data_IF_874557936744
#
_entry.id   IF_874557936744
#
_cell.length_a   1.000
_cell.length_b   1.000
_cell.length_c   1.000
_cell.angle_alpha   90.00
_cell.angle_beta   90.00
_cell.angle_gamma   90.00
#
_symmetry.space_group_name_H-M   'P 1'
#
loop_
_entity.id
_entity.type
_entity.pdbx_description
1 polymer ?
#
# COMPACT_ATOMS: atom_id res chain seq x y z
N UNK A 1 -7.69 -20.78 17.95
CA UNK A 1 -7.12 -19.95 16.89
C UNK A 1 -7.79 -19.81 15.91
N UNK A 2 -7.59 -18.66 15.34
CA UNK A 2 -7.92 -18.07 13.59
C UNK A 2 -7.04 -17.97 12.66
N UNK A 3 -6.73 -18.80 11.31
CA UNK A 3 -6.41 -18.02 10.47
C UNK A 3 -6.84 -16.84 10.26
N UNK A 4 -6.13 -15.97 9.68
CA UNK A 4 -6.19 -14.55 8.81
C UNK A 4 -5.46 -14.13 7.68
N UNK A 5 -5.73 -13.30 6.97
CA UNK A 5 -4.87 -12.95 5.82
C UNK A 5 -4.04 -11.84 6.59
N UNK A 6 -3.20 -11.59 5.77
CA UNK A 6 -2.00 -10.44 5.95
C UNK A 6 -2.61 -9.27 6.50
N UNK A 7 -2.77 -8.53 7.56
CA UNK A 7 -1.96 -7.09 7.98
C UNK A 7 -1.10 -6.57 8.07
N UNK A 8 -1.71 -5.49 7.48
CA UNK A 8 -1.02 -4.14 7.16
C UNK A 8 -1.51 -2.89 8.48
N UNK A 9 -0.28 -3.04 9.08
CA UNK A 9 0.03 -1.76 9.51
C UNK A 9 0.44 -0.65 9.30
N UNK A 10 -0.12 0.59 9.16
CA UNK A 10 -0.13 1.71 8.72
C UNK A 10 -0.45 3.17 9.19
N UNK A 11 0.63 3.72 9.18
CA UNK A 11 -0.01 5.53 9.81
C UNK A 11 0.00 6.34 8.56
N UNK A 12 -0.71 7.21 8.69
CA UNK A 12 -0.78 8.22 7.54
C UNK A 12 -0.34 9.74 8.57
N UNK A 13 0.51 10.43 7.91
CA UNK A 13 1.05 11.49 8.34
C UNK A 13 -0.30 12.71 8.26
N UNK A 14 -0.11 13.40 9.62
CA UNK A 14 -1.16 14.34 9.17
C UNK A 14 -0.89 15.68 9.05
N UNK A 15 -1.17 16.80 8.68
CA UNK A 15 -0.26 18.55 8.99
C UNK A 15 -1.30 19.01 10.27
N UNK A 16 -1.31 18.27 11.21
CA UNK A 16 -1.67 18.88 12.34
C UNK A 16 -1.32 17.70 13.77
N UNK A 17 -1.13 18.41 14.75
CA UNK A 17 -0.57 18.36 16.42
C UNK A 17 -1.84 17.66 16.64
N UNK A 18 -3.14 17.52 16.24
CA UNK A 18 -4.30 17.77 17.17
C UNK A 18 -4.53 15.87 16.99
N UNK A 19 -4.68 15.32 18.24
CA UNK A 19 -5.00 13.86 18.21
C UNK A 19 -6.66 13.94 17.97
N UNK A 20 -7.28 14.87 17.79
CA UNK A 20 -8.65 14.95 18.47
C UNK A 20 -9.32 14.88 16.99
N UNK A 21 -8.66 15.69 15.93
CA UNK A 21 -8.95 15.60 14.61
C UNK A 21 -8.02 14.50 14.05
N UNK A 22 -7.10 14.04 14.38
CA UNK A 22 -6.74 12.73 13.96
C UNK A 22 -7.66 11.54 13.97
N UNK A 23 -8.56 11.34 15.37
CA UNK A 23 -9.29 10.51 15.86
C UNK A 23 -10.30 10.62 15.22
N UNK A 24 -10.84 12.07 15.01
CA UNK A 24 -12.37 12.17 14.21
C UNK A 24 -12.01 11.57 12.40
N UNK A 25 -11.15 11.76 12.00
CA UNK A 25 -10.95 11.40 10.85
C UNK A 25 -10.85 9.41 10.71
N UNK A 26 -10.16 8.65 12.13
CA UNK A 26 -9.83 7.69 11.93
C UNK A 26 -11.49 6.69 12.36
N UNK A 27 -12.18 7.60 13.07
CA UNK A 27 -13.79 7.20 13.71
C UNK A 27 -14.63 7.45 11.96
N UNK A 28 -14.20 8.04 10.88
CA UNK A 28 -15.15 7.94 10.33
C UNK A 28 -14.88 7.04 8.82
N UNK A 29 -13.25 6.82 8.86
CA UNK A 29 -12.48 5.49 7.86
C UNK A 29 -13.01 4.15 8.38
N UNK A 30 -13.19 3.90 9.50
CA UNK A 30 -12.73 2.54 10.48
C UNK A 30 -13.77 1.83 10.36
N UNK A 31 -13.69 0.71 10.22
CA UNK A 31 -15.46 0.04 9.89
C UNK A 31 -16.21 0.27 11.21
N UNK A 32 -15.74 -0.09 12.53
CA UNK A 32 -16.67 0.33 13.59
C UNK A 32 -17.36 1.72 13.44
N UNK A 33 -16.93 2.59 12.67
CA UNK A 33 -17.18 4.08 12.58
C UNK A 33 -17.03 4.66 14.16
N UNK A 34 -18.46 5.47 14.29
CA UNK A 34 -18.41 6.40 15.51
C UNK A 34 -19.49 6.28 16.32
N UNK A 35 -19.61 6.25 17.37
CA UNK A 35 -21.10 6.69 17.95
C UNK A 35 -22.04 7.53 17.33
N UNK A 36 -23.10 7.28 17.03
CA UNK A 36 -24.14 8.09 16.82
C UNK A 36 -24.69 9.41 17.99
N UNK A 37 -24.57 10.35 17.66
CA UNK A 37 -25.04 11.39 18.91
C UNK A 37 -26.10 12.15 18.40
N UNK A 38 -26.89 12.73 19.35
CA UNK A 38 -28.17 13.45 19.41
C UNK A 38 -28.30 14.99 18.57
N UNK A 39 -27.15 15.16 18.87
CA UNK A 39 -26.67 16.72 18.24
C UNK A 39 -25.16 16.45 17.33
N UNK A 40 -24.80 17.82 16.84
CA UNK A 40 -23.64 18.04 15.98
C UNK A 40 -22.35 18.15 16.77
N UNK A 41 -22.71 17.83 18.20
CA UNK A 41 -21.51 18.76 19.45
C UNK A 41 -20.86 17.06 19.44
N UNK A 42 -19.64 17.43 19.69
CA UNK A 42 -18.94 15.74 20.13
C UNK A 42 -19.17 15.65 21.37
N UNK A 43 -19.82 16.57 22.86
CA UNK A 43 -20.72 16.96 23.77
C UNK A 43 -22.00 15.90 23.90
N UNK A 44 -22.34 16.37 22.82
CA UNK A 44 -24.01 15.78 22.96
C UNK A 44 -24.21 14.39 22.95
N UNK A 45 -24.71 13.75 24.01
CA UNK A 45 -25.46 12.59 24.26
C UNK A 45 -25.97 11.73 23.28
N UNK A 46 -24.92 10.66 23.74
CA UNK A 46 -24.97 9.34 22.64
C UNK A 46 -26.53 8.45 22.37
N UNK A 47 -26.67 8.24 20.95
CA UNK A 47 -27.97 7.76 20.87
C UNK A 47 -27.41 6.36 21.32
N UNK A 48 -28.64 6.03 22.11
CA UNK A 48 -29.08 4.59 22.80
C UNK A 48 -30.24 3.51 21.75
N UNK A 49 -29.87 2.48 21.15
CA UNK A 49 -31.19 1.73 21.30
C UNK A 49 -31.73 0.88 22.31
N UNK A 50 -32.94 0.51 22.23
CA UNK A 50 -34.06 -0.14 22.86
C UNK A 50 -33.35 -0.96 24.10
N UNK A 51 -32.42 -1.64 23.56
CA UNK A 51 -31.40 -2.29 24.76
C UNK A 51 -30.24 -2.01 25.88
N UNK A 52 -30.11 -0.26 25.70
CA UNK A 52 -29.81 0.42 25.95
C UNK A 52 -28.25 0.66 24.98
N UNK A 53 -28.11 -0.45 24.28
CA UNK A 53 -26.79 -0.38 23.19
C UNK A 53 -26.54 1.41 22.65
N UNK A 54 -25.04 1.20 22.45
CA UNK A 54 -24.68 2.91 21.66
C UNK A 54 -25.14 2.23 19.99
N UNK A 55 -26.20 2.97 19.80
CA UNK A 55 -26.10 3.05 18.24
C UNK A 55 -24.47 3.79 17.57
N UNK A 56 -24.11 2.71 16.54
CA UNK A 56 -22.67 3.49 16.09
C UNK A 56 -23.08 3.78 14.54
N UNK A 57 -22.85 4.80 14.03
CA UNK A 57 -22.57 4.96 12.59
C UNK A 57 -21.45 4.23 12.05
N UNK A 58 -21.64 3.21 11.18
CA UNK A 58 -20.36 2.58 10.58
C UNK A 58 -19.39 3.36 9.55
N UNK A 59 -18.13 3.71 9.64
CA UNK A 59 -17.46 3.94 8.97
C UNK A 59 -17.41 3.18 7.18
N UNK A 60 -15.91 3.83 6.46
CA UNK A 60 -16.59 3.95 5.58
C UNK A 60 -15.78 2.55 4.71
N UNK A 61 -14.42 1.99 5.42
CA UNK A 61 -13.89 1.16 5.44
C UNK A 61 -14.18 -0.13 6.14
N UNK A 62 -14.67 -1.02 5.02
CA UNK A 62 -14.56 -2.42 6.21
C UNK A 62 -13.31 -2.96 6.30
N UNK A 63 -13.18 -3.73 6.98
CA UNK A 63 -12.12 -4.72 7.26
C UNK A 63 -10.43 -3.74 7.53
N UNK A 64 -10.77 -2.98 8.84
CA UNK A 64 -9.73 -1.61 8.88
C UNK A 64 -10.33 -1.58 10.84
N UNK A 65 -9.27 -0.97 11.40
CA UNK A 65 -9.13 -0.67 12.41
C UNK A 65 -8.68 0.59 12.61
N UNK A 66 -8.65 1.11 12.96
CA UNK A 66 -8.02 2.83 13.28
C UNK A 66 -8.35 3.67 14.10
N UNK A 67 -7.16 4.68 14.86
CA UNK A 67 -7.01 5.42 15.95
C UNK A 67 -6.26 6.91 15.58
N UNK A 68 -6.42 7.97 15.76
CA UNK A 68 -5.57 8.93 15.71
C UNK A 68 -4.70 9.46 16.77
N UNK A 69 -3.71 9.51 16.87
CA UNK A 69 -2.81 9.61 18.16
C UNK A 69 -1.30 10.82 17.43
N UNK A 70 -0.67 11.13 18.86
CA UNK A 70 0.41 11.90 18.52
C UNK A 70 1.59 11.29 18.57
N UNK A 71 2.52 11.43 17.59
CA UNK A 71 4.11 10.92 17.47
C UNK A 71 4.88 12.26 17.98
N UNK A 72 5.59 12.37 19.54
CA UNK A 72 6.29 12.77 19.61
C UNK A 72 7.78 13.39 18.82
N UNK A 73 8.11 11.93 17.95
CA UNK A 73 9.74 11.94 17.34
C UNK A 73 9.33 12.91 15.97
N UNK A 74 8.17 12.77 15.56
CA UNK A 74 8.10 13.71 14.63
C UNK A 74 6.87 15.08 14.59
N UNK A 75 6.29 15.00 16.04
CA UNK A 75 5.54 16.37 16.29
C UNK A 75 4.54 16.72 15.47
N UNK A 76 3.83 15.55 15.02
CA UNK A 76 2.56 15.45 14.24
C UNK A 76 1.77 14.32 14.59
N UNK A 77 0.25 14.70 14.60
CA UNK A 77 -0.20 13.81 14.40
C UNK A 77 -0.76 12.63 13.40
N UNK A 78 -1.00 11.42 13.57
CA UNK A 78 -1.19 10.52 12.54
C UNK A 78 -2.40 9.54 12.86
N UNK A 79 -2.99 9.29 11.61
CA UNK A 79 -3.87 8.11 11.91
C UNK A 79 -3.77 7.35 10.97
N UNK A 80 -3.35 6.11 12.75
CA UNK A 80 -2.86 4.62 12.45
C UNK A 80 -3.76 3.61 12.70
N UNK A 81 -3.61 2.91 10.85
CA UNK A 81 -4.79 1.81 10.73
C UNK A 81 -3.94 0.49 10.87
N UNK A 82 -5.03 -0.59 11.21
CA UNK A 82 -5.08 -1.57 10.62
C UNK A 82 -5.46 -2.22 9.95
N UNK A 83 -5.38 -2.57 7.91
CA UNK A 83 -6.25 -3.50 7.45
C UNK A 83 -5.96 -4.52 7.98
N UNK A 84 -6.85 -5.67 8.21
CA UNK A 84 -7.17 -6.52 8.86
C UNK A 84 -7.57 -7.56 7.48
N UNK A 85 -8.49 -6.85 6.09
CA UNK A 85 -8.94 -7.35 4.89
C UNK A 85 -8.24 -6.71 3.77
N UNK A 86 -7.27 -7.25 3.36
CA UNK A 86 -6.31 -5.99 2.32
C UNK A 86 -7.15 -6.45 0.66
N UNK A 87 -8.03 -7.85 0.90
CA UNK A 87 -8.47 -8.39 -0.15
C UNK A 87 -10.00 -6.62 -0.85
N UNK A 88 -11.16 -6.83 0.63
CA UNK A 88 -11.78 -6.16 0.60
C UNK A 88 -11.48 -4.30 1.03
N UNK A 89 -10.41 -4.30 1.53
CA UNK A 89 -10.06 -2.71 1.85
C UNK A 89 -8.61 -2.79 1.07
N UNK A 90 -8.02 -2.68 0.10
CA UNK A 90 -7.06 -2.02 -0.59
C UNK A 90 -6.18 -1.37 0.05
N UNK A 91 -5.16 -1.54 0.22
CA UNK A 91 -3.68 -0.14 0.90
C UNK A 91 -4.32 1.14 -0.09
N UNK A 92 -4.29 1.38 -1.42
CA UNK A 92 -4.71 2.67 -2.08
C UNK A 92 -5.83 3.11 -1.77
N UNK A 93 -6.74 2.28 -1.55
CA UNK A 93 -7.90 2.56 -1.41
C UNK A 93 -8.53 3.18 0.02
N UNK A 94 -7.71 2.68 1.07
CA UNK A 94 -7.77 3.10 2.61
C UNK A 94 -7.01 4.95 2.23
N UNK A 95 -6.26 4.45 1.65
CA UNK A 95 -5.10 5.58 1.48
C UNK A 95 -6.19 7.16 1.32
N UNK A 96 -6.65 6.73 0.24
CA UNK A 96 -7.59 8.00 -0.93
C UNK A 96 -8.57 8.42 0.36
N UNK A 97 -9.43 7.36 0.83
CA UNK A 97 -10.33 7.29 1.71
C UNK A 97 -9.79 8.38 2.85
N UNK A 98 -8.87 7.97 3.72
CA UNK A 98 -8.06 8.82 4.69
C UNK A 98 -7.93 10.32 4.25
N UNK A 99 -7.17 10.55 2.98
CA UNK A 99 -6.92 11.60 2.34
C UNK A 99 -8.47 12.40 2.59
N UNK A 100 -9.87 12.12 1.42
CA UNK A 100 -10.92 12.78 1.38
C UNK A 100 -11.45 12.98 2.83
N UNK A 101 -11.63 12.24 4.01
CA UNK A 101 -12.09 12.64 5.53
C UNK A 101 -11.16 13.15 6.05
N UNK A 102 -9.79 13.61 5.86
CA UNK A 102 -8.93 14.49 6.05
C UNK A 102 -9.30 15.95 5.49
N UNK A 103 -9.44 15.99 4.41
CA UNK A 103 -9.43 17.17 3.08
C UNK A 103 -10.94 17.85 3.55
N UNK A 104 -11.94 17.34 3.93
CA UNK A 104 -13.11 17.53 4.54
C UNK A 104 -13.48 17.73 5.83
N UNK A 105 -12.02 18.04 6.34
CA UNK A 105 -12.24 18.72 8.31
C UNK A 105 -10.70 19.76 7.83
N UNK A 106 -10.22 20.53 6.60
CA UNK A 106 -9.53 21.25 6.09
C UNK A 106 -8.05 20.62 6.84
N UNK A 107 -7.64 19.61 6.46
CA UNK A 107 -6.70 18.68 6.93
C UNK A 107 -6.06 17.94 5.83
N UNK A 108 -4.46 18.03 5.84
CA UNK A 108 -3.99 16.96 4.42
C UNK A 108 -3.17 16.09 4.75
N UNK A 109 -3.16 14.85 4.66
CA UNK A 109 -2.35 13.91 5.04
C UNK A 109 -1.24 14.40 4.07
N UNK A 110 0.21 14.40 4.50
CA UNK A 110 1.65 14.56 4.24
C UNK A 110 2.35 13.33 3.94
N UNK A 111 2.15 12.13 3.96
CA UNK A 111 2.66 10.93 3.37
C UNK A 111 1.79 9.76 4.51
N UNK A 112 2.59 8.66 4.72
CA UNK A 112 2.02 7.21 4.72
C UNK A 112 3.40 6.68 5.20
N UNK A 113 3.27 5.60 6.58
CA UNK A 113 4.51 4.73 6.87
C UNK A 113 3.76 3.37 7.14
N UNK A 114 4.51 2.32 6.55
CA UNK A 114 4.33 1.04 6.68
C UNK A 114 5.09 0.57 7.30
N UNK A 115 4.30 0.14 8.92
CA UNK A 115 4.64 -0.57 9.61
C UNK A 115 4.66 -2.11 10.21
N UNK A 116 6.26 -2.49 9.59
CA UNK A 116 6.40 -3.77 9.41
C UNK A 116 6.44 -4.15 7.99
N UNK A 117 5.98 -5.38 7.48
CA UNK A 117 6.11 -5.91 6.28
C UNK A 117 4.67 -6.02 6.03
N UNK A 118 5.18 -5.69 4.43
CA UNK A 118 4.23 -5.20 2.70
C UNK A 118 4.22 -6.54 1.71
N UNK A 119 3.41 -7.58 1.20
CA UNK A 119 3.07 -8.54 0.27
C UNK A 119 3.28 -7.11 -0.74
N UNK A 120 4.19 -7.92 -1.75
CA UNK A 120 4.73 -7.09 -3.20
C UNK A 120 2.95 -6.65 -3.71
N UNK A 121 2.53 -7.95 -3.88
CA UNK A 121 0.92 -6.94 -4.79
C UNK A 121 0.28 -6.25 -4.28
N UNK A 122 0.17 -5.98 -2.72
CA UNK A 122 -0.13 -4.61 -2.24
C UNK A 122 -0.04 -2.86 -3.12
N UNK A 123 1.61 -3.23 -3.11
CA UNK A 123 2.26 -2.03 -3.85
C UNK A 123 2.07 -2.02 -5.50
N UNK A 124 1.90 -2.81 -5.87
CA UNK A 124 2.04 -3.34 -7.09
C UNK A 124 0.40 -2.74 -7.78
N UNK A 125 -0.59 -3.30 -6.85
CA UNK A 125 -1.62 -3.01 -6.92
C UNK A 125 -2.10 -1.11 -6.69
N UNK A 126 -1.46 -0.74 -5.81
CA UNK A 126 -1.50 0.49 -5.31
C UNK A 126 -0.76 1.62 -6.52
N UNK A 127 0.40 0.66 -6.95
CA UNK A 127 0.97 1.70 -8.43
C UNK A 127 0.26 1.68 -9.75
N UNK A 128 -0.46 0.64 -10.24
CA UNK A 128 -1.14 0.40 -11.05
C UNK A 128 -2.60 1.43 -10.75
N UNK A 129 -2.89 1.47 -9.57
CA UNK A 129 -4.47 2.22 -9.44
C UNK A 129 -3.92 3.78 -9.60
N UNK A 130 -2.77 4.15 -9.47
CA UNK A 130 -2.52 5.44 -9.78
C UNK A 130 -1.82 5.78 -10.92
N UNK A 131 -1.68 4.77 -11.40
CA UNK A 131 -1.31 5.04 -13.14
C UNK A 131 -2.45 5.48 -14.09
N UNK A 132 -3.68 4.24 -13.11
CA UNK A 132 -4.86 4.51 -13.96
C UNK A 132 -5.35 5.73 -13.91
N UNK A 133 -5.74 6.60 -12.10
CA UNK A 133 -5.88 7.82 -12.54
C UNK A 133 -5.18 8.77 -12.95
N UNK A 134 -3.71 8.42 -13.57
CA UNK A 134 -3.15 9.59 -13.97
C UNK A 134 -3.59 9.28 -15.49
N UNK A 135 -4.04 8.20 -16.19
CA UNK A 135 -4.66 8.03 -17.39
C UNK A 135 -2.86 7.63 -18.53
N UNK A 136 -2.43 6.72 -17.59
CA UNK A 136 -1.16 5.94 -17.95
C UNK A 136 -0.95 4.68 -18.06
N UNK A 137 -0.25 4.30 -18.84
CA UNK A 137 -0.36 2.63 -19.29
C UNK A 137 0.71 2.21 -18.12
N UNK A 138 -0.02 0.93 -17.44
CA UNK A 138 0.84 -0.17 -16.66
C UNK A 138 1.62 -0.85 -17.24
N UNK A 139 1.84 -0.70 -18.45
CA UNK A 139 3.04 -1.64 -19.49
C UNK A 139 4.27 -1.03 -19.05
N UNK A 140 5.15 -1.19 -17.47
CA UNK A 140 6.47 -0.25 -17.16
C UNK A 140 6.58 -1.65 -15.99
N UNK A 141 8.21 -1.53 -15.98
CA UNK A 141 9.06 -2.23 -15.41
C UNK A 141 7.81 -2.28 -13.26
N UNK A 142 7.92 -3.15 -13.10
CA UNK A 142 7.71 -3.96 -11.42
C UNK A 142 8.47 -2.59 -10.74
N UNK A 143 9.52 -2.60 -11.10
CA UNK A 143 10.05 -1.53 -10.09
C UNK A 143 9.51 -0.24 -10.21
N UNK A 144 9.32 -0.09 -11.45
CA UNK A 144 8.62 1.58 -12.21
C UNK A 144 7.22 2.24 -11.04
N UNK A 145 6.01 0.80 -11.38
CA UNK A 145 4.66 0.67 -10.62
C UNK A 145 5.15 0.65 -8.99
N UNK A 146 6.09 0.38 -8.16
CA UNK A 146 6.44 0.04 -7.11
C UNK A 146 6.93 1.53 -6.81
N UNK A 147 7.72 1.97 -7.01
CA UNK A 147 7.82 3.80 -7.26
C UNK A 147 6.78 4.98 -7.37
N UNK A 148 5.87 4.32 -8.46
CA UNK A 148 4.95 5.38 -8.32
C UNK A 148 3.72 5.10 -6.85
N UNK A 149 3.68 3.83 -6.60
CA UNK A 149 2.92 3.61 -5.12
C UNK A 149 3.69 4.64 -3.60
N UNK A 150 4.81 4.39 -4.37
CA UNK A 150 5.62 5.04 -2.81
C UNK A 150 5.61 6.56 -2.91
N UNK A 151 5.82 6.92 -4.79
CA UNK A 151 5.68 8.49 -4.66
C UNK A 151 3.74 8.95 -4.56
N UNK A 152 3.36 8.15 -4.54
CA UNK A 152 1.65 8.96 -4.64
C UNK A 152 1.26 8.69 -3.23
N UNK A 153 1.51 7.48 -2.45
CA UNK A 153 0.67 7.35 -1.06
C UNK A 153 2.12 8.36 0.05
N UNK A 154 3.35 8.98 -0.87
CA UNK A 154 4.13 9.35 0.23
C UNK A 154 5.07 8.49 1.00
N UNK A 155 5.62 7.47 1.29
CA UNK A 155 5.81 6.17 1.85
C UNK A 155 7.21 6.53 2.04
N UNK A 156 8.08 7.95 1.73
CA UNK A 156 9.46 8.41 1.45
C UNK A 156 9.53 9.79 2.54
N UNK A 157 8.31 10.04 3.27
CA UNK A 157 7.55 11.48 3.60
C UNK A 157 8.83 11.62 4.50
N UNK A 158 8.87 10.94 5.72
CA UNK A 158 9.34 11.32 7.55
C UNK A 158 10.41 9.98 7.17
N UNK A 159 10.77 9.19 6.25
CA UNK A 159 12.05 7.87 6.30
C UNK A 159 11.85 7.54 4.68
N UNK A 160 13.14 7.12 4.43
CA UNK A 160 13.03 6.19 2.90
C UNK A 160 12.48 5.14 3.42
N UNK A 161 11.69 4.51 2.17
CA UNK A 161 10.84 3.56 2.07
C UNK A 161 11.87 2.56 0.92
N UNK A 162 12.49 1.43 1.69
CA UNK A 162 13.57 0.57 0.94
C UNK A 162 11.91 -0.40 0.48
N UNK A 163 11.95 -0.77 -0.63
CA UNK A 163 11.16 -2.15 -0.84
C UNK A 163 11.97 -3.55 -0.45
N UNK A 164 12.99 -3.26 -0.38
CA UNK A 164 14.10 -4.53 0.08
C UNK A 164 14.03 -5.27 1.06
N UNK A 165 13.98 -4.28 2.13
CA UNK A 165 13.66 -4.11 3.49
C UNK A 165 12.33 -4.15 4.01
N UNK A 166 11.22 -4.08 3.37
CA UNK A 166 9.55 -4.12 3.96
C UNK A 166 8.82 -5.09 2.80
N UNK A 167 9.51 -5.34 1.97
CA UNK A 167 8.29 -6.19 0.98
C UNK A 167 8.48 -7.57 1.34
N UNK A 168 7.80 -8.58 1.62
CA UNK A 168 7.88 -9.79 2.53
C UNK A 168 8.65 -10.58 1.01
N UNK A 169 8.25 -10.63 -0.59
CA UNK A 169 8.94 -11.59 -1.30
C UNK A 169 10.28 -10.93 -2.14
N UNK A 170 10.35 -9.86 -1.86
CA UNK A 170 11.92 -8.84 -1.94
C UNK A 170 13.16 -9.67 -0.79
N UNK A 171 12.74 -10.21 0.46
CA UNK A 171 13.12 -10.28 1.81
C UNK A 171 13.18 -11.97 1.30
N UNK A 172 12.27 -12.87 0.84
CA UNK A 172 12.50 -14.03 0.99
C UNK A 172 13.38 -14.41 -0.38
N UNK A 173 13.15 -13.85 -1.38
CA UNK A 173 14.44 -13.07 -2.49
C UNK A 173 15.88 -13.76 -2.37
N UNK A 174 16.24 -12.50 -1.43
CA UNK A 174 17.38 -12.29 -1.24
C UNK A 174 18.03 -13.61 -0.06
N UNK A 175 17.41 -14.03 0.69
CA UNK A 175 17.80 -14.90 1.46
C UNK A 175 17.57 -16.52 1.25
N UNK A 176 17.34 -16.26 -0.49
CA UNK A 176 17.85 -17.48 -1.04
C UNK A 176 19.10 -17.72 -1.01
N UNK A 177 19.85 -18.98 -1.29
CA UNK A 177 20.66 -19.08 -1.59
C UNK A 177 21.26 -19.04 -3.00
N UNK A 178 22.03 -17.81 -3.76
CA UNK A 178 22.01 -17.53 -5.00
C UNK A 178 22.58 -18.43 -6.21
N UNK A 179 22.10 -19.61 -6.62
CA UNK A 179 22.90 -20.34 -7.45
C UNK A 179 22.60 -19.03 -8.81
N UNK A 180 23.74 -18.88 -9.72
CA UNK A 180 23.90 -18.36 -11.09
C UNK A 180 22.74 -18.17 -11.83
N UNK A 181 21.43 -17.41 -11.61
CA UNK A 181 19.95 -17.35 -12.48
C UNK A 181 20.42 -16.53 -13.54
N UNK A 182 19.60 -17.63 -14.82
CA UNK A 182 19.84 -16.98 -16.17
C UNK A 182 19.73 -15.61 -15.99
N UNK A 183 18.63 -14.99 -15.07
CA UNK A 183 17.92 -13.49 -15.33
C UNK A 183 19.56 -12.90 -14.53
N UNK A 184 20.18 -13.20 -14.26
CA UNK A 184 21.73 -12.74 -13.92
C UNK A 184 22.71 -12.52 -14.52
N UNK A 185 22.82 -13.44 -15.78
CA UNK A 185 23.73 -13.32 -16.40
C UNK A 185 23.65 -11.72 -17.35
N UNK A 186 25.13 -11.54 -18.33
CA UNK A 186 25.19 -10.34 -18.75
C UNK A 186 24.67 -10.81 -20.46
N UNK A 187 24.14 -10.46 -21.33
CA UNK A 187 23.68 -10.65 -22.66
C UNK A 187 24.51 -11.44 -23.18
N UNK A 188 26.19 -11.15 -22.80
CA UNK A 188 27.34 -12.37 -23.53
C UNK A 188 27.40 -13.45 -22.78
N UNK A 189 27.12 -13.96 -21.72
CA UNK A 189 27.17 -14.97 -20.77
C UNK A 189 25.97 -15.85 -21.16
N UNK A 190 25.12 -15.04 -21.08
CA UNK A 190 23.55 -15.91 -21.56
C UNK A 190 23.83 -16.38 -22.64
N UNK A 191 24.28 -15.55 -23.96
CA UNK A 191 24.71 -16.25 -25.42
C UNK A 191 25.74 -17.23 -25.44
N UNK A 192 26.69 -17.19 -24.29
CA UNK A 192 27.49 -18.50 -24.37
C UNK A 192 26.88 -19.29 -23.77
N UNK A 193 26.01 -19.34 -22.64
CA UNK A 193 25.30 -20.47 -22.07
C UNK A 193 24.50 -21.13 -23.09
N UNK A 194 23.49 -20.38 -23.52
CA UNK A 194 22.69 -20.90 -24.57
C UNK A 194 23.38 -21.63 -25.86
N UNK A 195 24.52 -21.55 -26.19
CA UNK A 195 25.57 -22.30 -27.16
C UNK A 195 26.09 -23.38 -26.56
N UNK A 196 26.03 -23.46 -25.33
CA UNK A 196 26.40 -24.52 -24.53
C UNK A 196 26.28 -26.26 -24.53
N UNK A 197 26.34 -27.02 -24.09
CA UNK A 197 25.38 -28.37 -24.20
C UNK A 197 24.90 -28.23 -22.63
N UNK A 198 24.37 -27.23 -22.16
CA UNK A 198 23.41 -26.98 -20.85
C UNK A 198 22.51 -27.31 -21.07
N UNK A 199 21.72 -28.09 -20.21
CA UNK A 199 20.16 -28.31 -20.47
C UNK A 199 19.32 -26.82 -20.28
N UNK A 200 20.09 -25.76 -19.40
CA UNK A 200 19.28 -24.56 -19.45
C UNK A 200 19.91 -23.51 -20.10
N UNK A 201 19.65 -22.01 -20.75
CA UNK A 201 18.77 -21.97 -21.31
C UNK A 201 18.35 -22.97 -22.68
N UNK A 202 17.37 -23.59 -22.67
CA UNK A 202 16.57 -23.56 -23.61
C UNK A 202 15.43 -23.23 -24.03
N UNK A 203 15.31 -23.45 -25.82
CA UNK A 203 14.42 -22.49 -26.68
C UNK A 203 12.99 -22.30 -26.28
N UNK A 204 12.40 -22.41 -24.94
CA UNK A 204 11.58 -21.82 -24.69
C UNK A 204 11.45 -20.64 -23.73
N UNK A 205 13.38 -20.43 -22.94
CA UNK A 205 13.59 -18.98 -22.11
C UNK A 205 14.12 -18.85 -23.51
N UNK A 206 14.34 -18.77 -24.42
CA UNK A 206 14.88 -18.01 -25.57
C UNK A 206 13.65 -17.14 -26.42
N UNK A 207 12.93 -17.96 -26.44
CA UNK A 207 11.40 -17.54 -27.19
C UNK A 207 10.88 -16.16 -25.94
N UNK A 208 10.42 -16.45 -24.54
CA UNK A 208 10.19 -15.83 -23.84
C UNK A 208 10.78 -14.51 -23.46
N UNK A 209 12.46 -14.48 -23.61
CA UNK A 209 12.75 -13.49 -23.63
C UNK A 209 12.78 -12.77 -24.92
N UNK A 210 12.83 -13.06 -26.24
CA UNK A 210 12.65 -12.30 -27.22
C UNK A 210 11.11 -11.66 -27.14
N UNK A 211 10.39 -12.57 -26.95
CA UNK A 211 9.14 -11.93 -26.36
C UNK A 211 8.86 -10.92 -25.58
N UNK A 212 9.50 -11.18 -24.64
CA UNK A 212 9.55 -9.86 -23.62
C UNK A 212 10.45 -8.14 -24.18
N UNK A 213 11.32 -9.37 -25.14
CA UNK A 213 11.78 -7.79 -25.67
C UNK A 213 10.97 -6.99 -26.67
N UNK A 214 10.22 -7.58 -27.28
CA UNK A 214 9.37 -6.73 -28.06
C UNK A 214 8.32 -6.61 -27.46
N UNK A 215 7.46 -6.89 -26.02
CA UNK A 215 6.85 -6.31 -25.89
C UNK A 215 7.60 -5.01 -25.24
N UNK A 216 8.32 -4.95 -24.86
CA UNK A 216 9.17 -3.38 -24.56
C UNK A 216 9.51 -2.93 -25.32
N UNK A 217 9.86 -2.92 -26.70
CA UNK A 217 9.49 -1.91 -27.39
C UNK A 217 8.36 -1.49 -27.65
N UNK A 218 7.22 -2.52 -27.76
CA UNK A 218 5.77 -2.06 -27.80
C UNK A 218 5.53 -1.30 -26.57
N UNK A 219 5.75 -0.95 -25.25
CA UNK A 219 5.40 -0.23 -24.41
C UNK A 219 6.39 1.22 -24.47
N UNK A 220 7.64 1.36 -24.97
CA UNK A 220 8.47 2.73 -25.59
C UNK A 220 7.86 3.01 -26.91
N UNK A 221 6.91 2.70 -27.42
CA UNK A 221 6.17 3.55 -28.46
C UNK A 221 4.58 4.24 -27.80
N UNK A 222 3.91 2.82 -26.70
CA UNK A 222 3.05 3.46 -26.36
C UNK A 222 2.99 4.37 -25.27
N UNK A 223 4.16 4.96 -24.47
CA UNK A 223 4.36 5.85 -23.49
C UNK A 223 5.33 7.07 -24.13
#
# INVERSE_FOLDING_TARGET
CRARDFLIAVNYNLNTTSTRRANAIAFDVREKGRPKRQGPKVNDPVVKDENGKTVMIPGTLKGTKAIGWFIDEYGIAQVSMNITDIRTTPLHVAFDEVCRAASERGIRVTGTEIVGLIPKSCLIDAGRYFLAKQQRSAGISEEAIINIAIKSMGLDDLKEFNPREKVIEYILEDAKPRGKRLVDMTLTEFAEETASESPAPGGGSIAAYMGALGAALSTMVAN
#
